data_IF_449602435790
#
_entry.id   IF_449602435790
#
_cell.length_a   1.000
_cell.length_b   1.000
_cell.length_c   1.000
_cell.angle_alpha   90.00
_cell.angle_beta   90.00
_cell.angle_gamma   90.00
#
_symmetry.space_group_name_H-M   'P 1'
#
loop_
_entity.id
_entity.type
_entity.pdbx_description
1 polymer ?
#
# COMPACT_ATOMS: atom_id res chain seq x y z
N UNK A 1 -20.02 -15.40 10.33
CA UNK A 1 -18.53 -15.69 10.55
C UNK A 1 -17.77 -14.61 11.24
N UNK A 2 -16.73 -14.78 11.49
CA UNK A 2 -15.89 -13.95 12.41
C UNK A 2 -14.58 -13.37 10.47
N UNK A 3 -14.39 -12.14 11.02
CA UNK A 3 -13.39 -11.17 9.52
C UNK A 3 -12.51 -12.57 9.53
N UNK A 4 -11.93 -12.75 10.41
CA UNK A 4 -10.33 -13.08 10.55
C UNK A 4 -10.83 -15.03 10.10
N UNK A 5 -12.09 -15.64 10.23
CA UNK A 5 -12.13 -16.76 9.58
C UNK A 5 -12.71 -16.56 8.14
N UNK A 6 -13.18 -15.68 7.89
CA UNK A 6 -13.09 -15.11 6.16
C UNK A 6 -12.07 -14.83 5.07
N UNK A 7 -11.16 -14.74 6.04
CA UNK A 7 -10.36 -14.53 4.74
C UNK A 7 -8.83 -15.74 5.06
N UNK A 8 -8.74 -16.69 6.18
CA UNK A 8 -7.93 -17.24 6.33
C UNK A 8 -8.82 -18.60 5.31
N UNK A 9 -10.03 -18.48 5.30
CA UNK A 9 -11.19 -19.36 4.46
C UNK A 9 -10.81 -19.09 2.62
N UNK A 10 -10.36 -17.88 2.50
CA UNK A 10 -10.31 -17.16 1.14
C UNK A 10 -9.22 -17.61 0.80
N UNK A 11 -8.45 -17.31 1.38
CA UNK A 11 -6.31 -17.53 0.90
C UNK A 11 -6.33 -19.09 1.04
N UNK A 12 -7.69 -20.01 2.05
CA UNK A 12 -7.35 -21.34 1.55
C UNK A 12 -7.91 -22.30 0.30
N UNK A 13 -9.04 -21.30 0.10
CA UNK A 13 -9.36 -21.45 -1.10
C UNK A 13 -8.81 -21.16 -2.09
N UNK A 14 -8.03 -20.02 -2.31
CA UNK A 14 -7.06 -19.17 -3.40
C UNK A 14 -5.97 -20.57 -3.34
N UNK A 15 -5.28 -21.17 -2.47
CA UNK A 15 -4.24 -22.10 -2.49
C UNK A 15 -4.96 -23.26 -2.65
N UNK A 16 -6.44 -24.05 -2.71
CA UNK A 16 -6.29 -25.07 -2.72
C UNK A 16 -6.91 -25.00 -4.95
N UNK A 17 -7.16 -23.57 -4.91
CA UNK A 17 -7.21 -23.65 -6.92
C UNK A 17 -6.01 -23.43 -7.18
N UNK A 18 -5.10 -22.48 -6.60
CA UNK A 18 -4.00 -23.11 -7.23
C UNK A 18 -3.18 -24.48 -7.74
N UNK A 19 -3.20 -25.20 -6.20
CA UNK A 19 -2.94 -26.43 -6.58
C UNK A 19 -3.69 -27.31 -7.56
N UNK A 20 -4.92 -27.35 -7.97
CA UNK A 20 -5.60 -27.64 -8.31
C UNK A 20 -5.48 -27.37 -10.07
N UNK A 21 -4.63 -26.33 -10.32
CA UNK A 21 -4.58 -25.51 -11.55
C UNK A 21 -2.98 -26.26 -11.92
N UNK A 22 -2.01 -26.50 -11.07
CA UNK A 22 -0.74 -27.24 -11.46
C UNK A 22 -1.39 -28.48 -11.38
N UNK A 23 -1.85 -29.57 -10.82
CA UNK A 23 -2.00 -30.21 -11.00
C UNK A 23 -2.98 -30.89 -12.25
N UNK A 24 -3.78 -30.38 -12.74
CA UNK A 24 -4.15 -30.06 -13.94
C UNK A 24 -2.91 -29.41 -15.24
N UNK A 25 -1.58 -29.73 -14.98
CA UNK A 25 -0.42 -29.46 -15.99
C UNK A 25 -0.18 -27.47 -16.08
N UNK A 26 -1.10 -27.12 -15.65
CA UNK A 26 -0.97 -25.56 -14.86
C UNK A 26 0.76 -25.08 -14.82
N UNK A 27 1.22 -24.15 -15.63
CA UNK A 27 3.01 -23.76 -14.90
C UNK A 27 3.18 -22.98 -14.30
N UNK A 28 4.27 -23.07 -13.03
CA UNK A 28 4.63 -22.31 -11.90
C UNK A 28 5.10 -21.14 -13.13
N UNK A 29 4.33 -20.19 -13.25
CA UNK A 29 4.25 -18.55 -13.51
C UNK A 29 4.53 -17.48 -12.23
N UNK A 30 5.03 -16.62 -12.89
CA UNK A 30 5.21 -15.38 -11.43
C UNK A 30 3.63 -15.02 -11.10
N UNK A 31 2.60 -14.93 -11.66
CA UNK A 31 1.23 -15.26 -11.00
C UNK A 31 1.26 -16.30 -9.55
N UNK A 32 1.29 -17.35 -9.90
CA UNK A 32 1.31 -18.51 -9.34
C UNK A 32 2.45 -18.61 -8.10
N UNK A 33 3.40 -17.70 -7.91
CA UNK A 33 4.37 -17.70 -7.14
C UNK A 33 3.57 -16.40 -6.27
N UNK A 34 3.36 -15.40 -6.66
CA UNK A 34 2.61 -14.36 -6.38
C UNK A 34 1.20 -14.58 -4.91
N UNK A 35 0.47 -15.51 -5.88
CA UNK A 35 -0.26 -16.28 -5.42
C UNK A 35 -0.27 -16.94 -3.98
N UNK A 36 0.66 -18.11 -4.38
CA UNK A 36 1.24 -18.47 -3.13
C UNK A 36 1.70 -17.67 -2.07
N UNK A 37 2.77 -17.02 -2.47
CA UNK A 37 3.57 -15.70 -1.16
C UNK A 37 2.20 -15.06 -0.60
N UNK A 38 1.17 -14.61 -1.01
CA UNK A 38 0.27 -13.22 -0.93
C UNK A 38 -0.71 -14.44 0.14
N UNK A 39 -1.20 -15.58 0.17
CA UNK A 39 -1.32 -16.38 0.41
C UNK A 39 -0.93 -17.16 2.03
N UNK A 40 0.59 -17.75 1.57
CA UNK A 40 1.40 -17.66 2.23
C UNK A 40 1.38 -16.43 3.88
N UNK A 41 1.80 -15.09 3.46
CA UNK A 41 1.69 -14.07 4.36
C UNK A 41 0.23 -13.65 5.22
N UNK A 42 -0.56 -14.63 4.44
CA UNK A 42 -1.96 -13.82 5.27
C UNK A 42 -2.29 -15.08 6.37
N UNK A 43 -1.85 -16.11 5.96
CA UNK A 43 -1.79 -17.97 7.11
C UNK A 43 -1.29 -17.22 8.01
N UNK A 44 0.44 -16.88 7.64
CA UNK A 44 1.44 -16.76 8.38
C UNK A 44 1.20 -15.69 9.33
N UNK A 45 0.48 -14.46 9.31
CA UNK A 45 -0.51 -13.30 9.92
C UNK A 45 -1.66 -13.89 10.77
N UNK A 46 -1.67 -15.08 10.38
CA UNK A 46 -3.15 -15.82 11.18
C UNK A 46 -3.94 -15.38 10.53
N UNK A 47 -4.48 -14.39 9.65
CA UNK A 47 -5.26 -13.35 9.59
C UNK A 47 -5.58 -12.17 10.41
N UNK A 48 -4.45 -11.94 10.75
CA UNK A 48 -4.79 -10.39 11.37
C UNK A 48 -4.54 -9.05 10.31
N UNK A 49 -6.08 -9.04 10.03
CA UNK A 49 -6.31 -7.85 9.69
C UNK A 49 -5.23 -6.33 9.52
N UNK A 50 -4.38 -6.41 10.61
CA UNK A 50 -3.74 -5.53 11.41
C UNK A 50 -2.77 -5.44 10.72
N UNK A 51 -2.18 -6.86 10.52
CA UNK A 51 -0.92 -7.36 9.81
C UNK A 51 -0.57 -7.46 8.53
N UNK A 52 -2.07 -7.41 7.82
CA UNK A 52 -2.35 -7.35 6.32
C UNK A 52 -2.62 -6.22 6.15
N UNK A 53 -3.15 -4.74 6.60
CA UNK A 53 -3.16 -3.62 6.51
C UNK A 53 -1.93 -3.38 6.81
N UNK A 54 -0.82 -3.07 8.08
CA UNK A 54 0.42 -2.44 7.77
C UNK A 54 1.47 -3.14 6.83
N UNK A 55 1.81 -4.59 6.59
CA UNK A 55 2.41 -5.06 5.05
C UNK A 55 1.66 -4.21 4.17
N UNK A 56 0.49 -4.11 3.77
CA UNK A 56 0.43 -3.46 2.60
C UNK A 56 0.71 -2.24 2.37
N UNK A 57 0.75 -1.23 3.31
CA UNK A 57 0.77 0.42 3.49
C UNK A 57 2.14 0.16 3.13
N UNK A 58 2.83 -0.18 3.98
CA UNK A 58 4.42 -0.28 3.80
C UNK A 58 4.81 -0.99 2.40
N UNK A 59 4.45 -1.41 2.29
CA UNK A 59 5.01 -2.18 0.70
C UNK A 59 4.47 -0.60 -0.38
N UNK A 60 3.21 -0.08 -0.29
CA UNK A 60 2.61 0.52 -1.40
C UNK A 60 3.95 2.31 -0.71
N UNK A 61 3.93 2.29 -0.03
CA UNK A 61 4.50 3.79 0.61
C UNK A 61 6.45 3.26 -0.22
N UNK A 62 6.62 1.80 -0.21
CA UNK A 62 8.22 1.56 -1.02
C UNK A 62 7.57 1.40 -2.38
N UNK A 63 6.74 1.70 -3.10
CA UNK A 63 6.38 1.63 -4.37
C UNK A 63 6.70 3.44 -4.68
N UNK A 64 6.18 3.97 -4.13
CA UNK A 64 6.52 5.59 -4.21
C UNK A 64 7.72 5.36 -3.95
N UNK A 65 8.13 5.38 -2.78
CA UNK A 65 9.78 5.58 -2.68
C UNK A 65 11.09 5.26 -3.72
N UNK A 66 10.68 3.59 -4.32
CA UNK A 66 11.45 3.02 -5.54
C UNK A 66 11.26 4.19 -6.22
N UNK A 67 9.74 4.71 -6.87
CA UNK A 67 9.90 5.72 -8.23
C UNK A 67 10.55 6.46 -7.97
N UNK A 68 10.44 7.33 -6.58
CA UNK A 68 11.37 8.38 -6.24
C UNK A 68 13.10 8.36 -6.38
N UNK A 69 13.41 7.01 -5.93
CA UNK A 69 14.59 6.03 -5.58
C UNK A 69 15.40 6.17 -7.15
N UNK A 70 14.39 6.29 -8.45
CA UNK A 70 15.17 5.50 -9.71
C UNK A 70 14.87 7.07 -10.14
N UNK A 71 14.32 7.78 -9.90
CA UNK A 71 14.45 9.37 -10.49
C UNK A 71 16.34 9.90 -9.83
N UNK A 72 16.21 9.48 -8.83
CA UNK A 72 18.18 9.63 -8.00
C UNK A 72 19.12 9.09 -8.29
N UNK A 73 18.31 8.12 -9.11
CA UNK A 73 19.64 6.87 -10.00
C UNK A 73 19.99 5.97 -8.66
N UNK A 74 19.17 6.09 -7.54
CA UNK A 74 19.44 4.87 -6.38
C UNK A 74 19.43 3.73 -6.89
N UNK A 75 18.45 3.15 -7.79
CA UNK A 75 18.45 1.85 -8.36
C UNK A 75 19.54 1.20 -9.19
N UNK A 76 20.24 2.19 -10.14
CA UNK A 76 21.12 2.23 -11.19
C UNK A 76 21.11 2.81 -12.30
N UNK A 77 22.04 2.70 -13.33
CA UNK A 77 21.68 3.75 -14.43
C UNK A 77 20.24 3.35 -15.63
N UNK A 78 20.15 4.28 -16.43
CA UNK A 78 19.13 4.39 -17.16
C UNK A 78 19.46 3.14 -17.79
N UNK A 79 18.59 2.25 -18.72
CA UNK A 79 18.40 1.27 -19.26
C UNK A 79 19.26 0.01 -18.67
N UNK A 80 19.66 -0.30 -16.78
CA UNK A 80 19.47 -1.81 -16.69
C UNK A 80 18.24 -1.55 -16.17
N UNK A 81 18.52 -3.46 -15.72
CA UNK A 81 17.65 -4.40 -15.50
C UNK A 81 16.94 -3.78 -13.95
N UNK A 82 15.70 -3.54 -14.15
CA UNK A 82 14.70 -2.90 -12.94
C UNK A 82 14.59 -1.54 -13.22
N UNK A 83 15.35 -0.60 -13.46
CA UNK A 83 15.27 0.88 -13.54
C UNK A 83 13.86 1.15 -14.89
N UNK A 84 12.88 2.08 -14.10
CA UNK A 84 12.62 2.63 -15.12
C UNK A 84 12.72 4.29 -16.25
N UNK A 85 13.54 5.31 -15.32
CA UNK A 85 14.31 6.22 -15.39
C UNK A 85 16.04 6.60 -15.25
N UNK A 86 15.86 5.74 -13.82
CA UNK A 86 17.54 5.77 -13.74
C UNK A 86 18.08 7.28 -13.68
N UNK A 87 17.33 8.40 -13.86
CA UNK A 87 17.95 9.65 -13.67
C UNK A 87 16.78 10.44 -13.86
N UNK A 88 16.73 12.08 -13.25
CA UNK A 88 16.11 12.66 -12.85
C UNK A 88 15.52 13.47 -14.87
N UNK A 89 16.31 13.80 -15.91
CA UNK A 89 16.50 14.13 -16.67
C UNK A 89 15.27 13.46 -17.81
N UNK A 90 15.76 11.87 -17.57
CA UNK A 90 14.76 10.95 -18.40
C UNK A 90 13.26 10.91 -17.60
N UNK A 91 13.00 11.26 -16.87
CA UNK A 91 12.07 11.20 -16.06
C UNK A 91 11.00 12.59 -16.20
N UNK A 92 12.01 13.79 -16.52
CA UNK A 92 11.26 14.72 -17.08
C UNK A 92 10.81 15.04 -18.87
N UNK A 93 11.68 14.16 -19.59
CA UNK A 93 11.61 14.10 -20.85
C UNK A 93 10.16 12.89 -21.30
N UNK A 94 10.39 11.98 -20.09
CA UNK A 94 9.17 10.88 -20.10
C UNK A 94 7.88 11.70 -19.84
N UNK A 95 8.12 12.16 -18.46
CA UNK A 95 6.85 13.23 -18.15
C UNK A 95 6.21 13.89 -19.64
N UNK A 96 7.02 14.44 -20.30
CA UNK A 96 6.67 15.35 -21.36
C UNK A 96 6.11 14.32 -22.23
N UNK A 97 6.86 13.18 -22.96
CA UNK A 97 5.98 12.42 -23.76
C UNK A 97 4.38 11.73 -23.26
N UNK A 98 4.56 12.01 -21.90
CA UNK A 98 3.23 11.89 -21.52
C UNK A 98 1.91 12.58 -21.74
N UNK A 99 2.45 13.94 -21.64
CA UNK A 99 1.66 15.40 -21.71
C UNK A 99 1.35 15.44 -22.84
N UNK A 100 0.08 16.10 -23.26
CA UNK A 100 -0.62 16.36 -24.44
C UNK A 100 0.61 17.57 -25.15
N UNK A 101 0.62 17.68 -26.52
CA UNK A 101 1.81 18.48 -26.61
C UNK A 101 1.28 20.25 -26.37
N UNK A 102 0.51 21.17 -26.09
CA UNK A 102 0.23 22.18 -25.79
C UNK A 102 0.61 22.58 -24.15
N UNK A 103 0.64 21.12 -23.45
CA UNK A 103 1.51 21.19 -22.09
C UNK A 103 2.76 20.83 -21.60
N UNK A 104 3.61 20.84 -22.77
CA UNK A 104 4.91 20.40 -22.91
C UNK A 104 5.94 21.45 -21.86
N UNK A 105 5.68 22.42 -21.76
CA UNK A 105 6.40 23.57 -20.94
C UNK A 105 6.07 23.65 -19.51
N UNK A 106 4.79 22.27 -19.22
CA UNK A 106 4.51 21.86 -17.79
C UNK A 106 5.53 21.12 -17.13
N UNK A 107 6.02 20.33 -18.33
CA UNK A 107 6.70 18.84 -17.85
C UNK A 107 7.66 18.79 -17.03
N UNK A 108 8.58 20.18 -16.36
CA UNK A 108 9.54 19.91 -15.50
C UNK A 108 8.96 20.39 -13.97
N UNK A 109 7.98 21.23 -14.15
CA UNK A 109 6.92 21.48 -13.18
C UNK A 109 6.28 20.34 -12.52
N UNK A 110 5.58 19.55 -13.46
CA UNK A 110 5.03 18.19 -12.93
C UNK A 110 5.81 17.49 -12.65
N UNK A 111 6.97 17.34 -13.01
CA UNK A 111 7.65 15.82 -12.97
C UNK A 111 8.01 16.54 -11.07
N UNK A 112 8.64 17.64 -10.90
CA UNK A 112 9.00 18.35 -9.60
C UNK A 112 7.60 17.69 -8.54
N UNK A 113 6.44 18.16 -8.82
CA UNK A 113 5.34 18.07 -8.50
C UNK A 113 5.14 17.04 -8.17
N UNK A 114 4.73 16.03 -9.30
CA UNK A 114 5.00 13.90 -8.76
C UNK A 114 5.90 14.01 -7.87
N UNK A 115 7.27 14.01 -8.46
CA UNK A 115 8.51 13.88 -7.35
C UNK A 115 7.81 14.32 -5.61
N UNK A 116 7.94 15.39 -5.52
CA UNK A 116 7.57 15.91 -4.57
C UNK A 116 6.44 14.96 -3.15
N UNK A 117 5.27 15.20 -4.34
CA UNK A 117 3.76 14.32 -3.78
C UNK A 117 4.66 12.76 -3.64
N UNK A 118 5.04 12.63 -4.41
CA UNK A 118 4.94 10.58 -3.97
C UNK A 118 6.40 10.32 -3.60
N UNK A 119 7.35 11.56 -2.80
CA UNK A 119 8.29 11.14 -1.49
C UNK A 119 6.96 11.61 -0.02
N UNK A 120 6.33 12.65 -0.15
CA UNK A 120 5.41 12.96 0.89
C UNK A 120 4.36 11.75 1.21
N UNK A 121 3.90 11.17 0.22
CA UNK A 121 3.23 9.75 -0.31
C UNK A 121 4.28 8.79 0.70
N UNK A 122 4.97 8.32 0.21
CA UNK A 122 6.16 7.19 0.57
C UNK A 122 6.10 7.33 2.20
N UNK A 123 6.45 8.56 2.58
CA UNK A 123 6.75 9.06 3.75
C UNK A 123 5.24 8.50 5.12
N UNK A 124 4.17 9.27 4.35
CA UNK A 124 3.18 8.70 5.39
C UNK A 124 2.73 7.63 5.42
N UNK A 125 2.46 7.15 4.33
CA UNK A 125 2.40 5.61 4.05
C UNK A 125 3.53 4.44 4.90
N UNK A 126 4.75 4.65 5.21
CA UNK A 126 5.31 3.67 5.33
C UNK A 126 5.67 4.21 7.18
N UNK A 127 5.20 5.46 7.37
CA UNK A 127 5.33 5.93 8.77
C UNK A 127 3.52 5.27 9.85
N UNK A 128 2.83 5.50 8.76
CA UNK A 128 1.41 4.87 8.66
C UNK A 128 0.53 6.26 9.54
N UNK A 129 0.79 7.48 8.73
CA UNK A 129 0.45 9.05 9.66
C UNK A 129 -0.75 9.00 8.30
N UNK A 130 -2.04 9.58 8.60
CA UNK A 130 -3.42 9.72 8.23
C UNK A 130 -3.07 8.73 6.70
N UNK A 131 -3.19 7.27 6.98
CA UNK A 131 -2.64 6.52 5.89
C UNK A 131 -3.91 6.79 5.23
N UNK A 132 -5.08 6.61 5.52
CA UNK A 132 -6.40 6.34 4.80
C UNK A 132 -6.19 7.44 3.68
N UNK A 133 -5.58 9.09 4.31
CA UNK A 133 -5.85 9.97 3.22
C UNK A 133 -5.10 10.10 2.22
N UNK A 134 -3.22 9.34 2.87
CA UNK A 134 -2.22 9.19 2.32
C UNK A 134 -2.12 8.03 0.71
N UNK A 135 -3.23 6.99 1.28
CA UNK A 135 -3.46 6.16 0.40
C UNK A 135 -4.84 6.60 -1.06
N UNK A 136 -5.30 7.37 -0.42
CA UNK A 136 -6.73 8.08 -1.66
C UNK A 136 -6.14 8.61 -2.33
N UNK A 137 -4.93 9.82 -1.72
CA UNK A 137 -4.04 10.82 -2.46
C UNK A 137 -3.57 10.07 -3.23
N UNK A 138 -2.73 9.44 -3.07
CA UNK A 138 -1.95 8.04 -3.33
C UNK A 138 -2.37 7.35 -4.97
N UNK A 139 -3.78 7.26 -4.75
CA UNK A 139 -4.96 6.58 -5.41
C UNK A 139 -5.41 7.31 -6.85
N UNK A 140 -5.53 8.90 -6.39
CA UNK A 140 -5.72 9.47 -7.37
C UNK A 140 -4.26 9.93 -7.97
N UNK A 141 -3.05 10.05 -7.41
CA UNK A 141 -1.89 10.21 -8.42
C UNK A 141 -1.82 9.19 -9.65
N UNK A 142 -1.68 8.50 -9.06
CA UNK A 142 -1.40 7.06 -9.82
C UNK A 142 -2.29 6.74 -10.89
N UNK A 143 -3.89 7.26 -10.70
CA UNK A 143 -4.66 7.17 -11.65
C UNK A 143 -4.23 8.23 -13.18
N UNK A 144 -4.55 9.38 -12.23
CA UNK A 144 -3.94 10.65 -13.07
C UNK A 144 -2.72 10.03 -13.69
N UNK A 145 -2.23 9.59 -12.98
CA UNK A 145 -0.29 8.95 -13.59
C UNK A 145 -0.69 7.74 -14.97
N UNK A 146 -2.11 6.93 -14.62
CA UNK A 146 -2.69 5.90 -15.29
C UNK A 146 -2.67 6.23 -16.77
N UNK A 147 -3.89 7.27 -16.41
CA UNK A 147 -4.51 7.84 -17.05
C UNK A 147 -3.97 8.35 -18.13
N UNK A 148 -2.73 9.41 -18.28
CA UNK A 148 -1.85 9.88 -18.95
C UNK A 148 -0.80 8.69 -20.15
N UNK A 149 -0.95 7.81 -19.10
CA UNK A 149 0.09 6.43 -19.97
C UNK A 149 -0.77 5.76 -20.89
N UNK A 150 -2.17 5.79 -20.66
CA UNK A 150 -3.31 5.04 -21.59
C UNK A 150 -2.86 5.66 -22.67
N UNK A 151 -3.61 7.39 -22.16
CA UNK A 151 -3.72 8.24 -23.75
C UNK A 151 -2.53 8.43 -24.63
N UNK A 152 -0.86 8.06 -23.48
CA UNK A 152 -0.37 8.57 -24.60
C UNK A 152 0.48 7.45 -24.86
N UNK A 153 0.71 6.53 -24.18
CA UNK A 153 2.14 5.55 -24.84
C UNK A 153 0.79 3.89 -24.93
N UNK A 154 -0.16 4.06 -24.24
CA UNK A 154 -1.43 2.71 -24.19
C UNK A 154 -1.54 2.10 -23.47
N UNK A 155 -2.49 1.41 -23.17
CA UNK A 155 -2.32 0.49 -22.24
C UNK A 155 -1.60 -0.64 -21.75
N UNK A 156 -1.00 -1.16 -22.61
CA UNK A 156 0.20 -1.93 -22.76
C UNK A 156 1.26 -1.85 -21.90
N UNK A 157 1.48 -0.43 -22.19
CA UNK A 157 2.69 0.12 -21.30
C UNK A 157 2.13 0.33 -20.05
N UNK A 158 1.37 0.90 -19.43
CA UNK A 158 0.63 0.91 -18.42
C UNK A 158 0.43 -0.02 -17.49
N UNK A 159 -0.11 -1.45 -18.07
CA UNK A 159 0.10 -2.74 -17.50
C UNK A 159 0.62 -2.97 -17.25
N UNK A 160 2.16 -3.03 -18.22
CA UNK A 160 3.02 -3.49 -18.17
C UNK A 160 4.06 -3.12 -16.72
N UNK A 161 3.65 -1.64 -16.17
CA UNK A 161 3.80 -1.41 -14.93
C UNK A 161 3.11 -1.48 -13.79
N UNK A 162 2.72 -2.26 -13.83
CA UNK A 162 0.93 -2.86 -13.06
C UNK A 162 0.58 -1.54 -12.58
N UNK A 163 0.34 -0.44 -13.10
CA UNK A 163 -0.59 1.20 -12.62
C UNK A 163 -1.80 0.61 -12.15
N UNK A 164 -3.42 -0.35 -13.15
CA UNK A 164 -4.23 -0.40 -12.42
C UNK A 164 -4.13 -1.41 -11.18
N UNK A 165 -3.14 -2.31 -11.27
CA UNK A 165 -3.07 -2.83 -9.87
C UNK A 165 -2.75 -2.15 -8.53
N UNK A 166 -1.72 -1.18 -8.79
CA UNK A 166 -1.52 -0.11 -7.81
C UNK A 166 -2.71 0.83 -7.69
N UNK A 167 -3.34 1.22 -8.46
CA UNK A 167 -4.75 1.42 -8.27
C UNK A 167 -5.66 1.08 -7.69
N UNK A 168 -6.09 -0.44 -7.86
CA UNK A 168 -7.01 -1.10 -6.94
C UNK A 168 -6.25 -1.21 -5.63
N UNK A 169 -5.35 -1.48 -5.44
CA UNK A 169 -4.80 -1.55 -3.95
C UNK A 169 -4.94 -0.21 -3.46
N UNK A 170 -4.46 1.33 -3.66
CA UNK A 170 -4.33 2.20 -2.93
C UNK A 170 -5.63 2.64 -2.79
N UNK A 171 -6.64 2.22 -3.55
CA UNK A 171 -8.01 2.52 -3.25
C UNK A 171 -8.76 2.01 -2.20
N UNK A 172 -8.46 0.69 -2.49
CA UNK A 172 -8.61 -0.67 -1.10
C UNK A 172 -8.26 0.10 0.20
N UNK A 173 -6.76 0.04 -0.31
CA UNK A 173 -6.61 0.60 1.09
C UNK A 173 -7.45 2.27 2.31
N UNK A 174 -6.94 3.00 1.23
CA UNK A 174 -8.00 3.98 1.36
C UNK A 174 -9.39 3.84 1.76
N UNK A 175 -9.90 2.97 1.51
CA UNK A 175 -11.41 2.75 2.30
C UNK A 175 -11.12 2.00 3.68
N UNK A 176 -9.93 1.57 4.02
CA UNK A 176 -9.69 0.97 5.25
C UNK A 176 -9.11 2.28 6.42
N UNK A 177 -10.04 2.73 7.26
CA UNK A 177 -9.62 2.96 8.50
C UNK A 177 -8.74 2.65 9.12
N UNK A 178 -7.27 3.13 8.91
CA UNK A 178 -6.00 2.48 9.46
C UNK A 178 -5.55 3.49 10.83
N UNK A 179 -6.40 4.74 10.66
CA UNK A 179 -6.24 5.84 11.82
C UNK A 179 -6.53 5.10 13.31
N UNK A 180 -6.66 3.55 13.10
CA UNK A 180 -6.92 3.78 15.09
C UNK A 180 -5.25 2.81 15.28
N UNK A 181 -4.67 2.77 14.56
CA UNK A 181 -3.46 2.11 14.88
C UNK A 181 -2.38 2.89 15.22
N UNK A 182 -2.36 3.87 15.05
CA UNK A 182 -1.05 4.88 15.56
C UNK A 182 -1.36 5.38 16.46
N UNK A 183 -2.54 5.48 16.84
CA UNK A 183 -3.30 5.58 18.42
C UNK A 183 -2.95 4.79 19.02
N UNK A 184 -3.30 3.04 18.76
CA UNK A 184 -2.98 2.32 19.72
C UNK A 184 -1.85 1.79 20.66
N UNK A 185 -0.18 2.41 19.42
CA UNK A 185 0.35 1.65 19.80
C UNK A 185 1.43 3.34 20.59
N UNK A 186 0.54 4.54 20.14
CA UNK A 186 0.94 5.57 20.88
C UNK A 186 0.14 5.71 22.46
N UNK A 187 -1.23 5.39 22.59
CA UNK A 187 -1.87 4.37 23.78
C UNK A 187 -1.40 3.77 24.60
N UNK A 188 -0.50 2.75 24.17
CA UNK A 188 -0.13 1.42 25.18
C UNK A 188 0.61 1.55 26.23
N UNK A 189 0.96 2.69 26.33
CA UNK A 189 1.64 3.11 27.37
C UNK A 189 0.75 3.93 28.67
N UNK A 190 0.45 2.79 29.14
CA UNK A 190 0.23 3.48 30.71
C UNK A 190 -0.88 4.08 31.29
N UNK A 191 -1.80 4.71 30.78
CA UNK A 191 -2.60 5.65 30.99
C UNK A 191 -4.32 5.25 31.10
N UNK A 192 -4.49 4.39 30.45
CA UNK A 192 -5.43 3.74 30.60
C UNK A 192 -6.06 3.08 31.76
N UNK A 193 -4.71 2.11 32.24
CA UNK A 193 -4.65 1.43 33.24
C UNK A 193 -4.94 2.19 34.46
N UNK A 194 -4.40 3.35 35.00
CA UNK A 194 -4.55 4.00 36.00
C UNK A 194 -5.55 5.16 36.01
N UNK A 195 -6.52 5.33 34.68
CA UNK A 195 -7.55 5.59 34.91
C UNK A 195 -9.12 4.99 35.01
N UNK A 196 -9.00 3.73 35.43
CA UNK A 196 -10.18 3.11 35.98
C UNK A 196 -9.60 2.21 37.28
N UNK A 197 -8.44 2.81 37.96
CA UNK A 197 -7.92 2.12 39.68
C UNK A 197 -8.89 2.75 40.57
N UNK A 198 -10.11 4.56 40.31
CA UNK A 198 -10.76 4.63 41.04
C UNK A 198 -12.08 4.34 41.08
N UNK A 199 -12.36 3.68 40.32
CA UNK A 199 -13.67 3.17 40.68
C UNK A 199 -14.08 1.38 41.30
N UNK A 200 -12.96 0.92 41.10
CA UNK A 200 -12.92 -0.57 42.09
C UNK A 200 -13.03 -0.12 43.47
N UNK A 201 -12.33 0.48 44.05
CA UNK A 201 -12.21 0.62 45.58
C UNK A 201 -13.80 0.95 46.05
N UNK A 202 -14.38 1.78 45.38
CA UNK A 202 -16.03 2.32 45.69
C UNK A 202 -16.73 1.46 45.93
N UNK A 203 -16.81 0.34 45.21
CA UNK A 203 -17.56 -0.78 45.66
C UNK A 203 -17.38 -1.80 46.60
N UNK A 204 -16.53 -2.23 46.89
CA UNK A 204 -16.36 -2.65 48.11
C UNK A 204 -15.96 -2.59 49.47
N UNK A 205 -16.75 -0.99 49.65
CA UNK A 205 -16.59 -0.15 50.66
C UNK A 205 -17.95 -0.06 50.73
N UNK A 206 -18.69 -0.24 49.97
CA UNK A 206 -20.93 -0.50 50.15
C UNK A 206 -21.21 -1.36 50.56
N UNK A 207 -20.61 -2.10 50.09
CA UNK A 207 -20.92 -3.61 50.48
C UNK A 207 -20.65 -3.91 52.02
N UNK A 208 -20.12 -3.40 53.16
CA UNK A 208 -19.80 -3.41 54.02
C UNK A 208 -21.05 -3.08 55.05
N UNK A 209 -21.96 -2.11 54.41
CA UNK A 209 -22.72 -1.51 55.33
C UNK A 209 -23.99 -1.80 55.42
N UNK A 210 -23.39 -3.00 54.59
CA UNK A 210 -25.63 -3.69 54.59
C UNK A 210 -25.55 -5.02 55.02
N UNK A 211 -24.71 -5.48 56.29
CA UNK A 211 -24.65 -6.54 56.99
C UNK A 211 -24.74 -5.96 58.06
#
# INVERSE_FOLDING_TARGET
>A
MTRRRTILTAAALLLVVQVGWIATGGSLGAISVVTVIVAAVVIATGGRWIAIDTLGRIYLGLVFAGSVADRFGALGAPGADGVSWGNYGNFVDYTRDLLPGMLHWAATGLALAATVVEAVLACALILGVRSRLAASAGCAVVAVFGLAMWTSVGFDQMASYAVPAVVGALAILGTVDADRHASAVITSNGWQILRNRRSVVRYRQAARVIR
#
